data_IF_811438423721
#
_entry.id   IF_811438423721
#
_cell.length_a   1.000
_cell.length_b   1.000
_cell.length_c   1.000
_cell.angle_alpha   90.00
_cell.angle_beta   90.00
_cell.angle_gamma   90.00
#
_symmetry.space_group_name_H-M   'P 1'
#
loop_
_entity.id
_entity.type
_entity.pdbx_description
1 polymer ?
#
# COMPACT_ATOMS: atom_id res chain seq x y z
N UNK A 1 53.17 -10.09 -17.82
CA UNK A 1 52.87 -8.30 -17.57
C UNK A 1 52.24 -7.93 -18.78
N UNK A 2 52.72 -8.40 -20.21
CA UNK A 2 51.87 -8.12 -21.40
C UNK A 2 50.75 -8.20 -21.87
N UNK A 3 50.27 -9.54 -21.32
CA UNK A 3 49.07 -10.19 -21.68
C UNK A 3 48.02 -9.75 -20.97
N UNK A 4 48.73 -9.73 -19.54
CA UNK A 4 47.27 -8.84 -18.30
C UNK A 4 47.00 -7.62 -18.77
N UNK A 5 47.75 -6.59 -19.45
CA UNK A 5 47.70 -5.65 -20.32
C UNK A 5 46.47 -5.52 -20.90
N UNK A 6 46.70 -6.84 -22.39
CA UNK A 6 46.30 -7.02 -23.29
C UNK A 6 44.46 -7.29 -22.85
N UNK A 7 44.12 -7.93 -22.20
CA UNK A 7 43.06 -8.85 -21.36
C UNK A 7 42.84 -7.65 -20.83
N UNK A 8 43.26 -6.63 -19.66
CA UNK A 8 42.70 -5.45 -19.28
C UNK A 8 41.62 -4.69 -20.17
N UNK A 9 42.56 -4.18 -21.50
CA UNK A 9 42.21 -3.43 -22.44
C UNK A 9 40.76 -3.89 -23.35
N UNK A 10 41.01 -5.45 -23.22
CA UNK A 10 39.72 -5.98 -23.89
C UNK A 10 38.49 -5.96 -22.92
N UNK A 11 38.57 -6.12 -21.39
CA UNK A 11 37.82 -6.19 -20.50
C UNK A 11 36.84 -4.37 -20.81
N UNK A 12 37.85 -3.43 -21.01
CA UNK A 12 37.26 -1.91 -20.76
C UNK A 12 36.89 -2.04 -21.95
N UNK A 13 36.93 -2.97 -23.09
CA UNK A 13 36.37 -2.22 -24.82
C UNK A 13 34.77 -3.15 -23.89
N UNK A 14 34.72 -4.16 -23.07
CA UNK A 14 33.03 -4.57 -22.82
C UNK A 14 32.27 -4.35 -22.00
N UNK A 15 32.98 -3.31 -20.96
CA UNK A 15 32.24 -2.12 -20.19
C UNK A 15 31.69 -1.01 -21.00
N UNK A 16 30.17 -0.99 -21.10
CA UNK A 16 29.06 -0.38 -21.63
C UNK A 16 28.67 0.80 -20.85
N UNK A 17 28.94 2.17 -20.29
CA UNK A 17 28.63 3.07 -19.70
C UNK A 17 27.55 3.19 -19.65
N UNK A 18 26.51 3.28 -20.70
CA UNK A 18 24.77 3.53 -21.31
C UNK A 18 24.90 2.52 -20.14
N UNK A 19 24.88 1.47 -19.50
CA UNK A 19 24.42 0.00 -19.05
C UNK A 19 24.82 0.15 -17.55
N UNK A 20 26.34 0.72 -17.23
CA UNK A 20 26.76 0.80 -15.77
C UNK A 20 25.45 1.80 -15.55
N UNK A 21 24.93 3.63 -15.92
CA UNK A 21 24.32 4.49 -15.81
C UNK A 21 23.21 3.77 -15.63
N UNK A 22 22.23 3.07 -16.35
CA UNK A 22 20.85 2.75 -15.94
C UNK A 22 21.06 1.73 -15.00
N UNK A 23 21.97 0.91 -14.52
CA UNK A 23 22.12 0.38 -13.35
C UNK A 23 22.33 0.70 -12.07
N UNK A 24 22.66 1.72 -12.50
CA UNK A 24 23.27 3.11 -11.38
C UNK A 24 21.57 3.72 -10.89
N UNK A 25 20.98 4.39 -11.93
CA UNK A 25 19.22 4.50 -11.85
C UNK A 25 18.71 3.42 -11.23
N UNK A 26 18.34 2.58 -11.64
CA UNK A 26 17.79 1.20 -11.22
C UNK A 26 17.97 0.65 -9.60
N UNK A 27 19.44 1.23 -9.73
CA UNK A 27 19.67 0.53 -8.37
C UNK A 27 19.64 1.95 -7.11
N UNK A 28 19.50 3.18 -7.50
CA UNK A 28 19.13 4.36 -6.77
C UNK A 28 17.40 4.18 -6.41
N UNK A 29 16.44 4.01 -7.83
CA UNK A 29 15.29 3.83 -7.20
C UNK A 29 14.88 2.48 -6.53
N UNK A 30 15.55 1.64 -6.37
CA UNK A 30 15.32 0.06 -5.35
C UNK A 30 16.06 0.90 -4.09
N UNK A 31 16.77 1.53 -4.06
CA UNK A 31 17.38 1.52 -2.90
C UNK A 31 15.88 2.75 -2.21
N UNK A 32 15.66 3.32 -3.17
CA UNK A 32 14.46 4.47 -2.37
C UNK A 32 13.27 3.61 -2.31
N UNK A 33 13.08 2.72 -2.65
CA UNK A 33 11.68 1.98 -2.91
C UNK A 33 12.15 1.21 -1.16
N UNK A 34 13.30 0.30 -0.93
CA UNK A 34 13.37 -0.36 0.17
C UNK A 34 13.91 0.44 1.11
N UNK A 35 13.75 2.09 1.37
CA UNK A 35 13.79 3.06 2.54
C UNK A 35 12.32 3.26 3.14
N UNK A 36 11.38 3.35 1.49
CA UNK A 36 9.70 3.21 1.82
C UNK A 36 9.16 2.20 2.80
N UNK A 37 9.11 0.73 2.01
CA UNK A 37 9.23 -0.61 2.63
C UNK A 37 9.47 -0.45 4.09
N UNK A 38 10.77 -0.12 4.50
CA UNK A 38 11.02 -0.35 6.22
C UNK A 38 10.53 0.82 6.54
N UNK A 39 10.53 2.27 6.39
CA UNK A 39 9.21 3.26 6.95
C UNK A 39 8.25 2.35 7.33
N UNK A 40 7.61 2.23 6.18
CA UNK A 40 5.92 1.53 6.16
C UNK A 40 6.17 0.43 7.40
N UNK A 41 6.97 -0.84 7.31
CA UNK A 41 7.01 -1.71 8.03
C UNK A 41 7.34 -1.20 9.47
N UNK A 42 8.63 -0.11 9.56
CA UNK A 42 8.81 0.36 10.90
C UNK A 42 7.83 1.03 11.49
N UNK A 43 6.39 1.50 10.92
CA UNK A 43 5.76 2.04 12.03
C UNK A 43 4.97 1.08 12.50
N UNK A 44 5.71 1.31 13.66
CA UNK A 44 5.03 0.79 14.78
C UNK A 44 4.07 1.93 15.76
N UNK A 45 2.89 1.60 15.56
CA UNK A 45 1.34 1.61 16.13
C UNK A 45 2.18 1.38 17.82
N UNK A 46 1.75 2.29 18.50
CA UNK A 46 1.71 2.61 19.84
C UNK A 46 0.72 1.86 19.86
N UNK A 47 -0.05 1.12 20.38
CA UNK A 47 -0.92 0.43 20.70
C UNK A 47 -0.75 0.16 22.14
N UNK A 48 -1.60 0.66 22.90
CA UNK A 48 -1.73 0.08 24.29
C UNK A 48 -1.97 -1.21 24.69
N UNK A 49 -1.05 -1.04 26.02
CA UNK A 49 -1.13 -2.53 26.53
C UNK A 49 -2.45 -3.29 26.93
N UNK A 50 -3.36 -4.12 26.38
CA UNK A 50 -4.20 -4.66 25.73
C UNK A 50 -4.87 -5.92 26.51
N UNK A 51 -5.40 -6.05 27.22
CA UNK A 51 -5.73 -7.59 27.75
C UNK A 51 -6.05 -8.17 26.95
N UNK A 52 -5.18 -9.18 26.34
CA UNK A 52 -5.58 -10.25 25.10
C UNK A 52 -7.01 -10.83 25.26
N UNK A 53 -7.04 -11.79 26.56
CA UNK A 53 -8.03 -12.07 27.16
C UNK A 53 -8.91 -12.06 27.41
N UNK A 54 -9.13 -10.60 27.80
CA UNK A 54 -10.45 -9.54 27.80
C UNK A 54 -11.36 -9.21 26.26
N UNK A 55 -10.14 -9.08 25.68
CA UNK A 55 -10.38 -8.61 24.25
C UNK A 55 -11.09 -9.87 23.01
N UNK A 56 -10.39 -11.17 23.41
CA UNK A 56 -11.04 -12.16 22.59
C UNK A 56 -12.49 -12.40 22.97
N UNK A 57 -12.78 -12.37 24.67
CA UNK A 57 -13.80 -12.47 25.05
C UNK A 57 -14.80 -11.78 24.73
N UNK A 58 -14.54 -10.31 24.43
CA UNK A 58 -15.33 -9.28 23.87
C UNK A 58 -15.72 -9.75 22.70
N UNK A 59 -14.70 -9.98 21.86
CA UNK A 59 -14.87 -10.36 20.04
C UNK A 59 -15.78 -11.82 19.97
N UNK A 60 -15.39 -13.03 21.13
CA UNK A 60 -16.53 -14.07 20.70
C UNK A 60 -18.15 -13.90 21.40
N UNK A 61 -17.78 -12.89 22.42
CA UNK A 61 -19.31 -12.02 22.72
C UNK A 61 -20.11 -11.40 21.53
N UNK A 62 -19.53 -10.50 20.86
CA UNK A 62 -19.52 -9.84 19.78
C UNK A 62 -20.16 -10.82 18.20
N UNK A 63 -19.53 -12.27 18.38
CA UNK A 63 -19.70 -12.84 17.79
C UNK A 63 -20.76 -13.85 17.64
N UNK A 64 -21.05 -13.65 18.83
CA UNK A 64 -22.65 -14.58 19.77
C UNK A 64 -23.71 -13.54 18.88
N UNK A 65 -23.65 -12.14 19.61
CA UNK A 65 -24.12 -11.22 19.58
C UNK A 65 -24.68 -11.09 17.72
N UNK A 66 -23.75 -11.00 16.88
CA UNK A 66 -24.13 -10.84 15.24
C UNK A 66 -25.09 -11.99 15.11
N UNK A 67 -24.45 -13.73 15.72
CA UNK A 67 -25.04 -14.93 14.88
C UNK A 67 -26.57 -15.19 15.96
N UNK A 68 -26.74 -14.04 16.68
CA UNK A 68 -28.37 -14.40 17.32
C UNK A 68 -28.67 -13.32 16.56
N UNK A 69 -28.59 -12.32 16.01
CA UNK A 69 -29.08 -11.01 15.26
C UNK A 69 -29.97 -12.01 14.08
N UNK A 70 -29.14 -12.74 13.49
CA UNK A 70 -29.55 -13.38 12.18
C UNK A 70 -29.28 -12.71 11.00
N UNK A 71 -29.01 -11.49 11.07
CA UNK A 71 -29.36 -9.96 10.46
C UNK A 71 -28.28 -9.70 9.39
N UNK A 72 -28.28 -10.25 8.40
CA UNK A 72 -26.66 -10.51 6.99
C UNK A 72 -27.64 -9.27 6.72
N UNK A 73 -27.95 -7.82 7.07
CA UNK A 73 -27.98 -6.22 6.85
C UNK A 73 -26.75 -5.62 6.93
N UNK A 74 -25.95 -6.27 7.43
CA UNK A 74 -24.47 -5.45 7.95
C UNK A 74 -23.64 -6.01 7.11
N UNK A 75 -23.85 -6.60 5.90
CA UNK A 75 -23.25 -7.53 4.56
C UNK A 75 -23.76 -6.86 3.77
N UNK A 76 -24.90 -6.71 4.04
CA UNK A 76 -25.63 -5.70 2.27
C UNK A 76 -25.18 -3.89 3.06
N UNK A 77 -24.76 -3.95 3.96
CA UNK A 77 -24.62 -2.54 4.04
C UNK A 77 -22.74 -2.26 3.73
N UNK A 78 -22.20 -3.59 4.23
CA UNK A 78 -20.72 -3.49 3.77
C UNK A 78 -20.58 -3.57 1.88
N UNK A 79 -21.63 -4.41 1.34
CA UNK A 79 -21.81 -4.25 -0.24
C UNK A 79 -22.18 -3.18 -0.70
N UNK A 80 -23.11 -2.17 0.16
CA UNK A 80 -23.19 -0.66 -0.09
C UNK A 80 -22.28 0.46 0.22
N UNK A 81 -21.33 -0.01 0.90
CA UNK A 81 -20.12 0.74 1.17
C UNK A 81 -19.36 1.11 0.24
N UNK A 82 -19.21 2.47 -0.22
CA UNK A 82 -18.35 2.71 -1.04
C UNK A 82 -16.79 1.65 -0.84
N UNK A 83 -16.68 1.44 -2.27
CA UNK A 83 -15.45 0.34 -1.97
C UNK A 83 -13.69 0.91 -1.64
N UNK A 84 -13.23 0.80 -1.05
CA UNK A 84 -12.17 1.29 -0.45
C UNK A 84 -11.43 2.32 -1.54
N UNK A 85 -11.18 3.41 -1.75
CA UNK A 85 -10.93 4.32 -2.99
C UNK A 85 -9.63 3.49 -3.20
N UNK A 86 -9.28 3.07 -4.52
CA UNK A 86 -7.98 2.56 -5.58
C UNK A 86 -7.24 3.50 -6.22
N UNK A 87 -7.69 4.91 -5.98
CA UNK A 87 -7.75 6.32 -6.76
C UNK A 87 -5.74 6.15 -6.08
N UNK A 88 -5.17 7.48 -6.89
CA UNK A 88 -4.53 7.92 -6.39
C UNK A 88 -4.63 9.40 -5.67
N UNK A 89 -4.22 9.74 -4.54
CA UNK A 89 -4.68 10.89 -3.77
C UNK A 89 -4.72 12.31 -4.88
N UNK A 90 -5.42 13.09 -5.22
CA UNK A 90 -5.00 14.50 -5.96
C UNK A 90 -5.08 13.97 -7.28
N UNK A 91 -5.81 12.91 -7.78
CA UNK A 91 -6.36 12.42 -9.55
C UNK A 91 -8.27 12.56 -9.26
N UNK A 92 -8.62 13.49 -10.53
CA UNK A 92 -9.62 13.34 -10.04
C UNK A 92 -10.69 11.95 -11.08
N UNK A 93 -11.12 10.83 -10.32
CA UNK A 93 -11.88 10.26 -11.03
C UNK A 93 -12.93 10.25 -11.45
N UNK A 94 -13.09 10.05 -12.98
CA UNK A 94 -14.61 9.98 -13.32
C UNK A 94 -15.38 9.21 -13.48
N UNK A 95 -14.65 8.46 -12.88
CA UNK A 95 -15.50 6.73 -13.38
C UNK A 95 -15.77 6.04 -12.23
N UNK A 96 -16.59 6.56 -11.60
CA UNK A 96 -17.38 5.79 -9.99
C UNK A 96 -18.95 5.65 -10.35
N UNK A 97 -18.78 3.98 -10.34
CA UNK A 97 -20.01 3.47 -10.77
C UNK A 97 -21.09 3.20 -9.54
N UNK A 98 -20.92 4.29 -8.73
CA UNK A 98 -20.99 4.30 -7.17
C UNK A 98 -22.29 5.59 -7.19
N UNK A 99 -23.84 5.24 -6.88
CA UNK A 99 -24.31 6.67 -7.41
C UNK A 99 -24.08 7.86 -6.29
N UNK A 100 -23.27 7.65 -5.63
CA UNK A 100 -22.76 8.55 -4.33
C UNK A 100 -21.55 9.42 -5.00
N UNK A 101 -21.87 10.86 -5.48
CA UNK A 101 -20.93 12.02 -5.76
C UNK A 101 -19.39 12.07 -4.71
N UNK A 102 -18.53 11.69 -5.00
CA UNK A 102 -17.29 12.03 -3.90
C UNK A 102 -16.21 12.85 -3.88
N UNK A 103 -15.80 13.76 -3.35
CA UNK A 103 -14.55 14.54 -2.98
C UNK A 103 -13.71 14.22 -3.95
N UNK A 104 -12.38 14.87 -3.45
CA UNK A 104 -11.33 14.19 -3.95
C UNK A 104 -10.13 13.23 -3.03
N UNK A 105 -10.93 13.31 -1.88
CA UNK A 105 -10.38 12.70 -0.72
C UNK A 105 -10.92 10.80 -0.58
N UNK A 106 -11.93 10.81 -2.02
CA UNK A 106 -13.09 9.47 -2.23
C UNK A 106 -14.28 9.89 -1.04
N UNK A 107 -14.51 11.06 0.33
CA UNK A 107 -15.45 10.59 0.62
C UNK A 107 -16.60 11.34 -0.18
N UNK A 108 -18.42 10.73 0.89
CA UNK A 108 -19.32 11.77 -0.09
C UNK A 108 -19.08 12.77 0.19
N UNK A 109 -19.58 14.07 -0.97
CA UNK A 109 -19.96 14.98 -0.90
C UNK A 109 -20.91 15.80 0.17
N UNK A 110 -20.77 15.89 1.14
CA UNK A 110 -22.06 16.75 2.06
C UNK A 110 -22.96 18.10 1.25
N UNK A 111 -24.21 18.17 1.22
CA UNK A 111 -24.95 19.28 0.96
C UNK A 111 -23.86 20.33 1.36
N UNK A 112 -23.44 21.26 0.71
CA UNK A 112 -23.11 23.03 1.44
C UNK A 112 -24.48 23.35 1.54
N UNK A 113 -24.52 23.98 3.10
CA UNK A 113 -25.33 24.61 4.00
C UNK A 113 -25.31 25.96 3.41
#
# INVERSE_FOLDING_TARGET
MKDGLKTMKNEYKKLNIDKIDRLQDEMEDMLDMNNDIQEALGRQYDTPDIDEADLEAELDALGDELQLDGDSTFLDEALTTPGVPTGIPGQRDTNNASEIAVDEFGLPRVPAQ
#
